data_IF_463032521169
#
_entry.id   IF_463032521169
#
_cell.length_a   1.000
_cell.length_b   1.000
_cell.length_c   1.000
_cell.angle_alpha   90.00
_cell.angle_beta   90.00
_cell.angle_gamma   90.00
#
_symmetry.space_group_name_H-M   'P 1'
#
loop_
_entity.id
_entity.type
_entity.pdbx_description
1 polymer ?
#
# COMPACT_ATOMS: atom_id res chain seq x y z
N UNK A 1 13.52 8.48 -11.62
CA UNK A 1 14.69 8.50 -11.69
C UNK A 1 15.29 9.49 -11.86
N UNK A 2 15.34 10.76 -12.28
CA UNK A 2 15.85 12.45 -12.76
C UNK A 2 16.20 12.66 -11.44
N UNK A 3 14.98 13.26 -10.25
CA UNK A 3 15.31 13.44 -9.00
C UNK A 3 16.28 12.62 -8.47
N UNK A 4 16.49 11.31 -8.17
CA UNK A 4 17.29 10.27 -7.52
C UNK A 4 18.67 10.72 -8.10
N UNK A 5 18.72 10.86 -9.36
CA UNK A 5 20.02 10.82 -9.88
C UNK A 5 20.99 12.40 -9.24
N UNK A 6 19.88 13.23 -9.71
CA UNK A 6 20.21 14.68 -8.94
C UNK A 6 20.94 14.21 -7.63
N UNK A 7 20.04 13.79 -6.53
CA UNK A 7 20.32 13.38 -5.58
C UNK A 7 21.59 13.01 -4.61
N UNK A 8 21.85 11.94 -5.64
CA UNK A 8 22.82 11.04 -5.40
C UNK A 8 24.28 11.92 -6.11
N UNK A 9 24.13 12.53 -7.58
CA UNK A 9 25.23 12.98 -8.01
C UNK A 9 25.79 14.34 -7.09
N UNK A 10 24.84 15.30 -6.41
CA UNK A 10 25.11 16.07 -5.18
C UNK A 10 26.06 15.18 -4.19
N UNK A 11 25.90 14.07 -3.82
CA UNK A 11 25.96 13.05 -3.11
C UNK A 11 27.26 12.80 -2.53
N UNK A 12 27.71 13.45 -4.09
CA UNK A 12 29.35 12.70 -4.36
C UNK A 12 29.62 11.15 -5.09
N UNK A 13 28.26 10.16 -5.67
CA UNK A 13 28.39 9.24 -5.88
C UNK A 13 28.93 9.36 -7.35
N UNK A 14 30.01 8.88 -7.46
CA UNK A 14 31.07 8.66 -8.92
C UNK A 14 30.02 7.63 -9.70
N UNK A 15 29.79 6.79 -9.23
CA UNK A 15 29.52 5.49 -10.32
C UNK A 15 27.81 4.66 -9.34
N UNK A 16 26.88 4.92 -9.84
CA UNK A 16 25.44 4.09 -9.67
C UNK A 16 25.06 2.91 -10.78
N UNK A 17 24.90 2.03 -9.78
CA UNK A 17 23.97 0.72 -10.68
C UNK A 17 22.83 0.44 -10.16
N UNK A 18 21.99 0.61 -11.31
CA UNK A 18 20.52 0.82 -10.95
C UNK A 18 20.28 -1.00 -11.50
N UNK A 19 19.82 -1.56 -10.04
CA UNK A 19 18.88 -3.32 -10.17
C UNK A 19 17.77 -2.02 -10.09
N UNK A 20 17.05 -2.25 -11.73
CA UNK A 20 15.55 -2.05 -11.65
C UNK A 20 15.35 -3.49 -11.25
N UNK A 21 14.25 -3.87 -10.03
CA UNK A 21 13.40 -4.95 -9.92
C UNK A 21 12.79 -5.65 -11.37
N UNK A 22 12.30 -6.29 -11.08
CA UNK A 22 11.86 -7.43 -12.70
C UNK A 22 10.72 -6.35 -13.66
N UNK A 23 11.81 -6.82 -14.72
CA UNK A 23 11.18 -5.44 -16.16
C UNK A 23 9.76 -6.10 -16.01
N UNK A 24 8.98 -6.91 -15.56
CA UNK A 24 7.35 -6.40 -15.28
C UNK A 24 7.12 -5.74 -14.40
N UNK A 25 7.05 -4.45 -14.44
CA UNK A 25 6.67 -3.35 -13.41
C UNK A 25 5.46 -4.19 -12.23
N UNK A 26 5.10 -5.07 -12.31
CA UNK A 26 4.36 -5.72 -11.00
C UNK A 26 5.54 -5.85 -9.94
N UNK A 27 5.03 -4.17 -9.06
CA UNK A 27 5.37 -5.33 -7.69
C UNK A 27 4.70 -5.63 -6.98
N UNK A 28 5.29 -7.04 -6.35
CA UNK A 28 4.61 -7.99 -5.73
C UNK A 28 4.37 -7.98 -4.39
N UNK A 29 5.38 -6.95 -3.53
CA UNK A 29 5.92 -6.80 -2.29
C UNK A 29 4.30 -5.84 -1.57
N UNK A 30 3.81 -4.90 -2.30
CA UNK A 30 3.15 -3.90 -1.76
C UNK A 30 1.82 -3.85 -2.33
N UNK A 31 1.16 -5.15 -2.33
CA UNK A 31 -0.52 -5.01 -3.15
C UNK A 31 -1.33 -4.30 -1.88
N UNK A 32 -2.00 -3.46 -3.03
CA UNK A 32 -2.70 -2.74 -1.80
C UNK A 32 -4.48 -2.18 -2.69
N UNK A 33 -5.51 -2.13 -2.06
CA UNK A 33 -6.68 -1.43 -3.14
C UNK A 33 -7.56 -2.41 -3.41
N UNK A 34 -7.29 -3.84 -3.22
CA UNK A 34 -8.24 -4.67 -3.39
C UNK A 34 -9.60 -4.80 -2.77
N UNK A 35 -9.70 -4.66 -1.88
CA UNK A 35 -10.89 -4.49 -0.83
C UNK A 35 -10.94 -2.97 0.08
N UNK A 36 -10.97 -1.88 -0.82
CA UNK A 36 -11.07 -0.98 -0.23
C UNK A 36 -11.49 0.19 0.42
N UNK A 37 -11.49 0.40 1.46
CA UNK A 37 -12.81 0.86 2.53
C UNK A 37 -13.05 2.69 2.28
N UNK A 38 -14.57 2.59 2.19
CA UNK A 38 -15.13 3.73 1.96
C UNK A 38 -16.27 4.28 2.91
N UNK A 39 -17.42 4.96 2.43
CA UNK A 39 -18.31 5.26 3.06
C UNK A 39 -19.69 5.11 2.00
N UNK A 40 -18.93 4.69 0.58
CA UNK A 40 -20.02 4.07 -0.55
C UNK A 40 -19.51 2.60 -0.59
N UNK A 41 -20.84 2.11 -0.44
CA UNK A 41 -20.83 0.34 -0.86
C UNK A 41 -20.50 0.06 -2.83
N UNK A 42 -21.16 1.22 -3.37
CA UNK A 42 -20.76 1.18 -4.97
C UNK A 42 -19.76 1.14 -5.73
N UNK A 43 -18.77 2.14 -4.37
CA UNK A 43 -17.31 2.55 -4.69
C UNK A 43 -16.54 2.09 -3.92
N UNK A 44 -16.66 1.38 -2.67
CA UNK A 44 -15.91 0.60 -1.56
C UNK A 44 -16.45 -0.62 -1.13
N UNK A 45 -15.44 -1.68 -1.04
CA UNK A 45 -16.06 -3.23 -0.47
C UNK A 45 -15.96 -3.05 1.14
N UNK A 46 -15.35 -2.06 1.70
CA UNK A 46 -15.46 -1.97 2.99
C UNK A 46 -16.14 -0.47 4.20
N UNK A 47 -16.64 -1.05 4.87
CA UNK A 47 -16.72 0.36 5.67
C UNK A 47 -15.15 1.41 5.98
N UNK A 48 -15.27 2.48 6.49
CA UNK A 48 -13.99 2.73 7.35
C UNK A 48 -13.89 1.69 8.68
N UNK A 49 -14.50 0.98 9.03
CA UNK A 49 -14.21 0.43 10.38
C UNK A 49 -13.38 -1.28 9.25
N UNK A 50 -13.20 -1.24 8.46
CA UNK A 50 -12.54 -2.49 6.99
C UNK A 50 -13.76 -3.74 7.89
N UNK A 51 -14.67 -3.66 7.55
CA UNK A 51 -16.33 -4.38 7.66
C UNK A 51 -16.41 -4.04 6.32
N UNK A 52 -17.11 -5.35 5.62
CA UNK A 52 -17.69 -5.50 4.83
C UNK A 52 -19.25 -4.79 5.02
N UNK A 53 -19.34 -4.34 3.58
CA UNK A 53 -20.72 -3.51 4.00
C UNK A 53 -22.31 -4.12 3.43
N UNK A 54 -22.14 -5.48 3.13
CA UNK A 54 -23.07 -6.52 3.10
C UNK A 54 -23.14 -7.37 4.49
N UNK A 55 -22.06 -7.66 5.18
CA UNK A 55 -21.89 -8.53 6.62
C UNK A 55 -21.43 -7.70 7.54
N UNK A 56 -22.32 -7.64 8.60
CA UNK A 56 -21.78 -7.45 9.74
C UNK A 56 -20.80 -7.83 10.25
N UNK A 57 -20.66 -8.83 10.18
CA UNK A 57 -19.55 -9.42 11.49
C UNK A 57 -18.57 -10.49 10.11
N UNK A 58 -18.11 -10.04 9.14
CA UNK A 58 -16.55 -10.13 8.70
C UNK A 58 -15.77 -8.69 8.67
N UNK A 59 -14.86 -8.77 8.41
CA UNK A 59 -13.63 -8.02 8.87
C UNK A 59 -12.73 -8.27 8.37
N UNK A 60 -11.64 -7.85 7.14
CA UNK A 60 -11.18 -7.72 6.30
C UNK A 60 -9.80 -6.80 6.67
N UNK A 61 -8.71 -7.44 6.88
CA UNK A 61 -7.38 -6.47 7.64
C UNK A 61 -5.93 -6.75 7.40
N UNK A 62 -5.72 -6.27 5.94
CA UNK A 62 -4.81 -6.79 5.27
C UNK A 62 -3.78 -5.00 4.36
N UNK A 63 -3.39 -5.78 3.14
CA UNK A 63 -3.51 -4.36 2.56
C UNK A 63 -4.22 -4.00 1.48
N UNK A 64 -5.02 -4.69 1.60
CA UNK A 64 -6.34 -4.52 0.16
C UNK A 64 -6.93 -3.50 1.06
N UNK A 65 -7.65 -3.27 1.91
CA UNK A 65 -8.14 -1.69 2.74
C UNK A 65 -7.84 -0.45 2.33
N UNK A 66 -6.59 -0.41 2.26
CA UNK A 66 -5.91 1.33 1.71
C UNK A 66 -6.15 1.16 0.25
N UNK A 67 -6.65 2.42 0.49
CA UNK A 67 -7.12 2.80 -0.87
C UNK A 67 -6.35 3.36 -1.41
N UNK A 68 -5.29 3.91 -1.47
CA UNK A 68 -4.32 4.63 -1.98
C UNK A 68 -3.05 3.39 -1.52
N UNK A 69 -1.79 3.31 -2.42
CA UNK A 69 -0.03 3.40 -2.03
C UNK A 69 0.44 4.95 -0.90
N UNK A 70 0.74 4.28 -0.04
CA UNK A 70 1.28 5.76 0.55
C UNK A 70 2.57 5.88 0.15
N UNK A 71 3.35 5.19 -0.78
CA UNK A 71 5.06 4.75 -1.29
C UNK A 71 5.92 4.57 -0.27
N UNK A 72 5.57 4.22 0.45
CA UNK A 72 6.41 3.25 1.84
C UNK A 72 5.65 2.19 1.98
N UNK A 73 6.32 1.67 2.85
CA UNK A 73 5.78 -0.39 3.10
C UNK A 73 4.78 0.21 4.18
N UNK A 74 3.83 -1.09 3.35
CA UNK A 74 2.49 -0.73 4.17
C UNK A 74 2.34 -1.40 5.40
N UNK A 75 3.28 -2.60 5.85
CA UNK A 75 3.30 -3.51 6.52
C UNK A 75 2.64 -2.55 8.17
N UNK A 76 3.81 -1.12 8.30
CA UNK A 76 3.63 -0.47 9.67
C UNK A 76 2.12 -0.06 9.34
N UNK A 77 1.13 0.56 8.87
CA UNK A 77 0.05 0.97 8.70
C UNK A 77 -1.20 -0.16 9.03
N UNK A 78 -1.03 -1.39 8.46
CA UNK A 78 -1.93 -3.01 8.84
C UNK A 78 -1.90 -3.08 10.17
N UNK A 79 -0.52 -3.27 10.85
CA UNK A 79 -0.06 -3.22 11.79
C UNK A 79 -0.85 -3.29 13.29
N UNK A 80 -1.16 -2.07 12.93
CA UNK A 80 -1.77 -1.41 14.71
C UNK A 80 -3.59 -1.60 13.90
N UNK A 81 -3.86 -1.59 12.90
CA UNK A 81 -5.78 -2.43 12.90
C UNK A 81 -5.73 -3.28 13.25
N UNK A 82 -4.62 -4.31 12.82
CA UNK A 82 -5.09 -5.72 13.44
C UNK A 82 -5.04 -5.90 14.41
N UNK A 83 -4.61 -5.17 15.67
CA UNK A 83 -4.28 -5.69 17.02
C UNK A 83 -5.67 -4.72 17.73
N UNK A 84 -6.35 -3.80 17.03
CA UNK A 84 -8.11 -3.46 16.94
C UNK A 84 -9.10 -4.33 17.28
N UNK A 85 -8.93 -5.09 16.55
CA UNK A 85 -10.24 -6.31 15.93
C UNK A 85 -9.66 -7.46 16.91
N UNK A 86 -8.29 -7.92 17.79
CA UNK A 86 -8.25 -9.23 18.23
C UNK A 86 -7.49 -8.69 19.71
#
# INVERSE_FOLDING_TARGET
MRQLKKVMSNAGVVFMFGATGDKDDRHTAHQVGTTRFGTDPNTSVLDPYCRLHDHDNVFVVDGGFMPTSLGVSPALTIRPLAKVFF
#
